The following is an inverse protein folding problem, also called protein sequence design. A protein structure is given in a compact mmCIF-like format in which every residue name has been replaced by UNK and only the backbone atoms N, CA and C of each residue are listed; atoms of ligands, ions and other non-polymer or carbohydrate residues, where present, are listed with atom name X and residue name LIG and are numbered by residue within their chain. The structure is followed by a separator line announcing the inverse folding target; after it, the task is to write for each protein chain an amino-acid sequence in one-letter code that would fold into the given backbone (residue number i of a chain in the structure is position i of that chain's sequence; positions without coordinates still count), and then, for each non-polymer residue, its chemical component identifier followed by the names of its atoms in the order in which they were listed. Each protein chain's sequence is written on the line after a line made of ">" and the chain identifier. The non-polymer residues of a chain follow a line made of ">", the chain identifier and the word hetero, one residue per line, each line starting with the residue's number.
data_IF_363781394453
#
_entry.id   IF_363781394453
#
_cell.length_a   1.000
_cell.length_b   1.000
_cell.length_c   1.000
_cell.angle_alpha   90.00
_cell.angle_beta   90.00
_cell.angle_gamma   90.00
#
_symmetry.space_group_name_H-M   'P 1'
#
loop_
_entity.id
_entity.type
_entity.pdbx_description
1 polymer ?
#
# COMPACT_ATOMS: atom_id res chain seq x y z
N UNK A 1 3.36 0.28 13.07
CA UNK A 1 2.09 0.13 14.28
C UNK A 1 1.50 -1.74 14.28
N UNK A 2 1.33 -1.57 12.98
CA UNK A 2 1.21 -3.60 12.47
C UNK A 2 2.58 -4.35 12.89
N UNK A 3 3.70 -3.59 13.03
CA UNK A 3 5.46 -4.67 13.35
C UNK A 3 4.64 -5.13 14.58
N UNK A 4 4.48 -4.65 15.54
CA UNK A 4 4.45 -4.59 17.22
C UNK A 4 3.19 -5.32 17.94
N UNK A 5 2.38 -5.92 17.01
CA UNK A 5 0.42 -6.16 17.24
C UNK A 5 0.92 -8.15 17.27
N UNK A 6 1.45 -8.29 16.25
CA UNK A 6 1.39 -9.68 16.27
C UNK A 6 2.38 -10.64 17.13
N UNK A 7 2.00 -11.58 17.58
CA UNK A 7 2.35 -12.73 18.22
C UNK A 7 3.95 -12.92 18.70
N UNK A 8 3.87 -12.01 19.95
CA UNK A 8 5.03 -11.99 20.62
C UNK A 8 5.41 -13.55 21.04
N UNK A 9 6.51 -14.12 20.85
CA UNK A 9 7.12 -15.31 20.53
C UNK A 9 6.98 -15.90 22.20
N UNK A 10 7.22 -14.83 22.85
CA UNK A 10 7.34 -14.72 24.43
C UNK A 10 5.59 -15.04 25.09
N UNK A 11 4.63 -14.66 24.10
CA UNK A 11 3.46 -14.98 25.32
C UNK A 11 3.03 -16.54 24.43
N UNK A 12 3.41 -17.15 23.49
CA UNK A 12 3.16 -19.06 23.29
C UNK A 12 4.33 -19.55 24.24
N UNK A 13 5.57 -19.10 24.31
CA UNK A 13 6.50 -19.54 25.90
C UNK A 13 5.71 -19.09 26.78
N UNK A 14 5.22 -18.45 27.02
CA UNK A 14 3.96 -17.72 28.27
C UNK A 14 2.89 -18.92 28.13
N UNK A 15 1.96 -19.14 27.76
CA UNK A 15 0.66 -19.88 27.40
C UNK A 15 0.80 -21.57 27.63
N UNK A 16 2.12 -21.75 27.39
CA UNK A 16 2.58 -23.13 27.15
C UNK A 16 3.18 -23.26 28.79
N UNK A 17 4.34 -22.34 29.37
CA UNK A 17 4.56 -22.83 30.65
C UNK A 17 3.06 -22.42 31.80
N UNK A 18 2.15 -21.51 31.07
CA UNK A 18 1.03 -21.48 32.08
C UNK A 18 0.09 -22.63 32.35
N UNK A 19 0.23 -23.06 30.91
CA UNK A 19 -1.05 -24.63 30.58
C UNK A 19 -0.08 -25.64 31.07
N UNK A 20 1.09 -25.93 31.24
CA UNK A 20 2.10 -27.16 31.77
C UNK A 20 1.80 -26.81 33.38
N UNK A 21 2.07 -25.54 34.33
CA UNK A 21 1.91 -25.20 35.26
C UNK A 21 0.56 -25.85 35.86
N UNK A 22 -0.83 -25.49 34.96
CA UNK A 22 -2.08 -25.98 35.09
C UNK A 22 -2.41 -27.38 35.02
N UNK A 23 -2.10 -28.20 34.31
CA UNK A 23 -2.02 -29.53 34.55
C UNK A 23 -1.50 -30.00 35.62
N UNK A 24 -0.33 -29.85 35.71
CA UNK A 24 0.76 -30.44 37.05
C UNK A 24 -0.47 -30.25 38.78
N UNK A 25 -0.98 -29.05 38.87
CA UNK A 25 -1.34 -28.58 39.73
C UNK A 25 -2.61 -29.44 39.64
N UNK A 26 -3.36 -29.35 38.45
CA UNK A 26 -5.02 -30.24 38.65
C UNK A 26 -4.85 -31.42 38.51
N UNK A 27 -3.77 -32.02 38.49
CA UNK A 27 -3.29 -33.58 38.76
C UNK A 27 -3.00 -33.45 40.25
N UNK A 28 -2.44 -33.26 41.03
CA UNK A 28 -1.79 -32.98 42.49
C UNK A 28 -2.79 -32.57 43.25
N UNK A 29 -4.16 -31.95 42.67
CA UNK A 29 -5.19 -31.87 43.50
C UNK A 29 -6.08 -33.14 42.90
N UNK A 30 -6.26 -33.34 42.14
CA UNK A 30 -6.83 -34.66 41.68
C UNK A 30 -6.68 -35.96 42.60
N UNK A 31 -4.94 -35.93 42.62
CA UNK A 31 -4.44 -37.15 43.62
C UNK A 31 -4.86 -36.78 45.00
N UNK A 32 -5.07 -35.60 45.32
CA UNK A 32 -5.00 -35.49 47.05
C UNK A 32 -6.45 -35.83 47.25
N UNK A 33 -7.27 -35.50 46.18
CA UNK A 33 -8.75 -35.64 46.49
C UNK A 33 -9.68 -37.14 46.20
N UNK A 34 -8.35 -37.99 45.30
CA UNK A 34 -8.80 -39.46 44.93
C UNK A 34 -8.07 -40.09 46.24
N UNK A 35 -6.97 -39.52 47.17
CA UNK A 35 -7.02 -40.01 48.49
C UNK A 35 -8.07 -40.10 49.77
N UNK A 36 -8.99 -38.61 49.21
CA UNK A 36 -10.00 -38.64 50.44
C UNK A 36 -11.14 -39.69 49.98
N UNK A 37 -11.26 -40.09 49.11
CA UNK A 37 -12.94 -40.59 48.38
C UNK A 37 -12.11 -42.40 48.25
N UNK A 38 -11.36 -42.87 47.57
CA UNK A 38 -11.15 -44.17 47.16
C UNK A 38 -9.53 -45.20 48.39
N UNK A 39 -9.50 -45.51 49.04
CA UNK A 39 -8.46 -46.21 49.73
C UNK A 39 -7.89 -46.60 49.22
N UNK A 40 -6.61 -46.86 48.88
CA UNK A 40 -5.28 -47.01 48.12
C UNK A 40 -5.75 -49.01 48.40
N UNK A 41 -5.83 -49.12 46.68
CA UNK A 41 -5.30 -50.30 46.30
C UNK A 41 -3.92 -50.46 45.34
N UNK A 42 -3.59 -49.71 45.72
CA UNK A 42 -2.21 -49.84 44.36
C UNK A 42 -2.16 -48.13 43.66
N UNK A 43 -1.68 -47.21 44.59
CA UNK A 43 -1.18 -45.92 43.58
C UNK A 43 0.21 -45.88 44.10
N UNK A 44 1.18 -46.07 43.89
CA UNK A 44 2.70 -45.91 43.82
C UNK A 44 1.64 -44.39 43.31
N UNK A 45 2.74 -43.78 44.26
CA UNK A 45 2.96 -42.03 43.33
C UNK A 45 3.39 -41.61 42.14
N UNK A 46 4.83 -42.72 42.17
CA UNK A 46 5.86 -42.88 40.93
C UNK A 46 4.91 -43.43 39.74
N UNK A 47 3.84 -44.43 40.13
CA UNK A 47 3.14 -45.06 38.61
C UNK A 47 2.35 -43.52 37.87
N UNK A 48 1.67 -43.17 38.82
CA UNK A 48 0.99 -41.93 38.21
C UNK A 48 1.58 -40.95 37.79
N UNK A 49 2.97 -40.75 38.25
CA UNK A 49 3.76 -39.70 37.71
C UNK A 49 4.05 -40.21 36.03
N UNK A 50 4.65 -41.15 35.93
CA UNK A 50 5.15 -41.70 34.77
C UNK A 50 3.71 -42.01 33.71
N UNK A 51 2.55 -42.84 34.45
CA UNK A 51 1.41 -43.12 33.20
C UNK A 51 0.98 -42.18 32.58
N UNK A 52 0.24 -40.56 33.61
CA UNK A 52 -0.37 -40.02 33.21
C UNK A 52 0.16 -38.90 33.01
N UNK A 53 1.19 -37.97 34.30
CA UNK A 53 1.46 -36.65 33.92
C UNK A 53 2.75 -36.38 32.90
N UNK A 54 3.51 -37.37 32.48
CA UNK A 54 4.20 -37.32 31.60
C UNK A 54 4.53 -37.46 30.47
N UNK A 55 2.93 -37.97 30.12
CA UNK A 55 3.11 -37.56 28.70
C UNK A 55 2.13 -36.67 28.14
N UNK A 56 1.40 -36.15 29.21
CA UNK A 56 0.72 -34.86 29.86
C UNK A 56 1.58 -33.85 29.04
N UNK A 57 2.67 -33.69 29.67
CA UNK A 57 3.80 -32.90 29.76
C UNK A 57 4.00 -32.68 28.65
N UNK A 58 4.50 -33.62 27.77
CA UNK A 58 5.21 -33.92 26.62
C UNK A 58 3.84 -33.84 25.55
N UNK A 59 3.33 -34.07 25.74
CA UNK A 59 2.03 -33.87 24.95
C UNK A 59 2.10 -31.85 24.65
N UNK A 60 2.15 -31.43 25.55
CA UNK A 60 1.85 -30.16 25.95
C UNK A 60 3.12 -28.92 25.17
N UNK A 61 4.76 -29.69 25.80
CA UNK A 61 5.71 -29.48 24.87
C UNK A 61 5.99 -29.50 23.35
N UNK A 62 5.33 -30.95 22.71
CA UNK A 62 5.45 -30.85 21.65
C UNK A 62 4.14 -29.72 20.79
N UNK A 63 3.24 -29.83 21.41
CA UNK A 63 1.70 -28.95 20.59
C UNK A 63 2.64 -27.47 21.01
N UNK A 64 3.15 -26.76 22.07
CA UNK A 64 3.93 -25.14 22.47
C UNK A 64 4.57 -25.26 21.32
N UNK A 65 5.90 -26.39 21.13
CA UNK A 65 6.98 -25.99 19.93
C UNK A 65 6.41 -26.39 18.74
N UNK A 66 5.63 -27.08 18.30
CA UNK A 66 4.64 -26.51 16.96
C UNK A 66 4.50 -25.73 16.73
N UNK A 67 3.11 -25.05 17.68
CA UNK A 67 2.83 -23.36 17.77
C UNK A 67 3.77 -22.62 17.56
N UNK A 68 5.03 -22.32 18.16
CA UNK A 68 6.09 -21.50 17.98
C UNK A 68 6.89 -21.79 16.89
N UNK A 69 6.93 -22.58 16.32
CA UNK A 69 7.23 -23.08 14.93
C UNK A 69 6.48 -22.37 13.47
N UNK A 70 5.09 -22.69 13.80
CA UNK A 70 4.34 -21.76 12.96
C UNK A 70 4.03 -20.50 13.10
N UNK A 71 4.03 -20.57 14.02
CA UNK A 71 4.31 -18.37 14.33
C UNK A 71 4.95 -17.43 14.10
N UNK A 72 6.66 -18.51 14.41
CA UNK A 72 7.54 -17.69 14.03
C UNK A 72 7.79 -17.99 12.37
N UNK A 73 7.09 -19.07 11.73
CA UNK A 73 7.21 -19.24 9.99
C UNK A 73 6.44 -18.17 9.60
N UNK A 74 5.53 -18.06 10.06
CA UNK A 74 3.95 -17.28 9.46
C UNK A 74 4.28 -16.13 9.71
N UNK A 75 4.93 -15.50 11.04
CA UNK A 75 5.88 -14.41 11.28
C UNK A 75 6.67 -13.75 9.82
N UNK A 76 7.71 -14.89 9.68
CA UNK A 76 8.22 -14.86 8.67
C UNK A 76 8.01 -14.40 7.54
N UNK A 77 7.22 -14.91 6.54
CA UNK A 77 6.41 -15.08 5.33
C UNK A 77 5.78 -13.56 5.70
N UNK A 78 4.86 -13.13 6.56
CA UNK A 78 4.14 -12.23 6.10
C UNK A 78 5.22 -11.00 6.32
N UNK A 79 6.31 -10.60 6.94
CA UNK A 79 7.11 -9.58 6.78
C UNK A 79 7.64 -9.92 4.71
N UNK A 80 7.90 -11.20 4.86
CA UNK A 80 8.42 -11.28 3.52
C UNK A 80 7.46 -10.26 2.22
N UNK A 81 6.13 -10.42 2.49
CA UNK A 81 4.84 -10.50 1.63
C UNK A 81 5.21 -8.57 1.84
N UNK A 82 5.06 -8.02 3.25
CA UNK A 82 4.59 -6.89 3.19
C UNK A 82 6.38 -5.82 2.50
N UNK A 83 7.24 -6.75 2.57
CA UNK A 83 8.33 -5.85 1.80
C UNK A 83 8.86 -5.85 0.48
N UNK A 84 8.26 -7.00 0.26
CA UNK A 84 7.88 -7.44 -1.60
C UNK A 84 6.47 -6.34 -1.72
N UNK A 85 5.93 -6.44 -1.12
CA UNK A 85 4.62 -5.09 -1.59
C UNK A 85 5.06 -3.82 -1.57
N UNK A 86 6.06 -3.22 -0.39
CA UNK A 86 6.77 -2.27 -0.45
C UNK A 86 7.95 -1.83 -1.56
N UNK A 87 8.23 -2.78 -1.78
CA UNK A 87 9.28 -2.97 -3.07
C UNK A 87 8.52 -3.16 -4.43
N UNK A 88 7.32 -3.40 -4.63
CA UNK A 88 6.17 -3.77 -5.76
C UNK A 88 6.05 -1.98 -5.94
N UNK A 89 5.59 -1.44 -4.86
CA UNK A 89 4.93 -0.32 -4.49
C UNK A 89 6.15 1.07 -5.32
N UNK A 90 7.85 0.90 -4.93
CA UNK A 90 8.39 1.52 -5.24
C UNK A 90 8.48 1.97 -6.84
N UNK A 91 9.22 0.42 -6.59
CA UNK A 91 9.04 0.06 -8.04
C UNK A 91 8.15 0.95 -9.34
N UNK A 92 6.97 0.55 -9.05
CA UNK A 92 5.77 1.35 -9.71
C UNK A 92 6.06 2.80 -9.63
N UNK A 93 6.39 3.31 -8.52
CA UNK A 93 6.45 4.82 -8.44
C UNK A 93 7.50 5.21 -9.57
N UNK A 94 8.91 4.45 -9.49
CA UNK A 94 10.25 4.93 -10.24
C UNK A 94 9.95 4.82 -11.75
N UNK A 95 8.37 3.95 -12.51
CA UNK A 95 8.49 3.54 -13.24
C UNK A 95 7.85 4.59 -13.72
N UNK A 96 6.52 5.05 -13.02
CA UNK A 96 5.75 6.29 -13.78
C UNK A 96 6.50 7.65 -13.58
N UNK A 97 7.66 7.53 -12.81
CA UNK A 97 8.34 9.07 -12.97
C UNK A 97 9.06 8.74 -14.00
N UNK A 98 10.04 7.54 -14.14
CA UNK A 98 10.87 7.69 -15.40
C UNK A 98 9.75 7.72 -16.87
N UNK A 99 8.80 7.26 -17.31
CA UNK A 99 7.40 7.94 -18.43
C UNK A 99 7.11 9.06 -17.86
N UNK A 100 6.96 9.84 -16.63
CA UNK A 100 6.79 11.33 -17.10
C UNK A 100 7.85 12.06 -17.30
N UNK A 101 9.02 11.91 -17.34
CA UNK A 101 10.47 11.76 -17.34
C UNK A 101 10.67 12.59 -19.11
N UNK A 102 10.17 10.91 -19.28
CA UNK A 102 9.99 10.41 -20.89
C UNK A 102 9.35 11.50 -21.62
N UNK A 103 8.62 11.70 -21.31
CA UNK A 103 7.15 13.19 -21.87
C UNK A 103 7.72 14.32 -21.68
N UNK A 104 8.19 14.62 -20.89
CA UNK A 104 8.55 16.11 -20.45
C UNK A 104 10.24 15.91 -21.21
N UNK A 105 10.95 15.46 -21.08
CA UNK A 105 12.05 15.33 -22.47
C UNK A 105 12.10 15.53 -23.63
N UNK A 106 10.38 15.15 -24.38
CA UNK A 106 10.32 15.05 -25.53
C UNK A 106 10.33 16.79 -25.62
N UNK A 107 9.62 17.60 -24.87
CA UNK A 107 9.03 19.08 -24.76
C UNK A 107 10.09 19.59 -24.18
N UNK A 108 11.56 19.37 -24.35
CA UNK A 108 12.63 20.43 -23.72
C UNK A 108 12.21 20.73 -22.26
N UNK A 109 11.71 20.31 -21.41
CA UNK A 109 11.03 20.72 -20.19
C UNK A 109 12.24 19.97 -18.83
N UNK A 110 12.20 20.23 -17.95
CA UNK A 110 13.20 19.94 -16.73
C UNK A 110 12.24 18.86 -15.94
N UNK A 111 13.10 17.43 -15.85
CA UNK A 111 12.67 16.47 -14.75
C UNK A 111 12.17 17.49 -13.02
N UNK A 112 13.05 18.45 -13.02
CA UNK A 112 12.48 19.11 -12.12
C UNK A 112 11.32 19.97 -11.74
N UNK A 113 10.41 19.96 -12.80
CA UNK A 113 8.99 20.28 -12.92
C UNK A 113 8.67 19.51 -12.48
N UNK A 114 8.43 17.87 -13.01
CA UNK A 114 7.71 16.87 -12.61
C UNK A 114 8.01 16.78 -10.81
N UNK A 115 8.80 16.48 -10.23
CA UNK A 115 9.34 16.36 -8.64
C UNK A 115 8.36 17.95 -8.16
N UNK A 116 8.59 19.35 -8.36
CA UNK A 116 7.72 20.31 -8.15
C UNK A 116 6.90 19.73 -7.97
N UNK A 117 5.55 19.57 -9.35
CA UNK A 117 4.53 19.39 -9.57
C UNK A 117 4.02 18.09 -8.52
N UNK A 118 4.63 17.28 -8.23
CA UNK A 118 4.19 16.15 -7.32
C UNK A 118 4.16 16.99 -5.74
N UNK A 119 5.25 17.47 -5.14
CA UNK A 119 5.74 18.34 -4.13
C UNK A 119 4.25 19.14 -3.92
N UNK A 120 3.67 20.14 -4.78
CA UNK A 120 3.03 20.83 -4.77
C UNK A 120 1.55 20.35 -4.52
N UNK A 121 1.00 19.17 -5.20
CA UNK A 121 -0.39 17.90 -5.34
C UNK A 121 -0.31 17.72 -3.61
N UNK A 122 1.12 17.35 -2.95
CA UNK A 122 0.88 16.63 -1.94
C UNK A 122 0.98 17.26 -0.66
N UNK A 123 1.31 18.83 -0.95
CA UNK A 123 0.83 20.04 -0.15
C UNK A 123 -0.61 20.03 -0.12
N UNK A 124 -0.88 20.63 -1.42
CA UNK A 124 -2.58 21.35 -1.55
C UNK A 124 -3.40 19.64 -1.15
N UNK A 125 -3.23 18.22 -1.58
CA UNK A 125 -3.84 17.53 -1.39
C UNK A 125 -4.39 17.54 0.69
N UNK A 126 -3.00 17.01 1.06
CA UNK A 126 -2.94 17.44 2.65
C UNK A 126 -3.84 19.16 3.29
N UNK A 127 -3.64 19.91 2.82
CA UNK A 127 -4.76 20.97 3.04
C UNK A 127 -6.34 20.75 2.59
N UNK A 128 -6.46 20.40 1.20
CA UNK A 128 -7.70 20.10 1.05
C UNK A 128 -8.26 18.87 1.90
N UNK A 129 -7.28 18.06 2.81
CA UNK A 129 -7.86 17.22 3.53
C UNK A 129 -7.80 15.39 3.37
N UNK A 130 -7.68 15.41 2.23
CA UNK A 130 -7.12 13.94 1.93
C UNK A 130 -6.17 12.98 2.80
N UNK A 131 -6.77 11.56 2.90
CA UNK A 131 -5.52 11.13 4.10
C UNK A 131 -4.43 10.83 3.21
N UNK A 132 -3.50 10.62 3.76
CA UNK A 132 -1.94 10.70 3.90
C UNK A 132 -1.63 9.45 2.42
N UNK A 133 -2.88 8.34 2.54
CA UNK A 133 -2.50 7.55 0.98
C UNK A 133 -3.28 7.74 0.00
N UNK A 134 -4.45 8.34 0.07
CA UNK A 134 -4.89 8.78 -0.87
C UNK A 134 -3.73 10.50 -1.68
N UNK A 135 -3.38 10.88 -0.75
CA UNK A 135 -2.04 12.03 -1.28
C UNK A 135 -0.47 11.47 -2.00
N UNK A 136 -0.19 10.56 -1.09
CA UNK A 136 0.42 9.52 -1.86
C UNK A 136 0.13 9.10 -3.35
N UNK A 137 -0.91 8.86 -4.10
CA UNK A 137 -1.42 8.30 -4.67
C UNK A 137 -1.69 9.63 -5.78
N UNK A 138 -1.96 10.57 -5.12
CA UNK A 138 -2.24 11.82 -5.92
C UNK A 138 -1.00 12.27 -5.99
N UNK A 139 -0.15 12.50 -5.94
CA UNK A 139 1.11 13.17 -6.16
C UNK A 139 2.00 12.30 -7.02
N UNK A 140 1.76 10.99 -6.92
CA UNK A 140 2.16 10.25 -8.12
C UNK A 140 1.24 10.30 -9.29
N UNK A 141 0.20 10.10 -9.64
CA UNK A 141 -0.46 10.30 -10.56
C UNK A 141 -0.76 11.63 -10.81
N UNK A 142 -0.20 13.12 -10.61
CA UNK A 142 0.11 14.58 -10.82
C UNK A 142 1.47 14.54 -12.01
N UNK A 143 2.38 13.25 -11.36
CA UNK A 143 3.79 13.24 -12.61
C UNK A 143 2.95 13.23 -14.39
N UNK A 144 2.22 12.24 -14.09
CA UNK A 144 1.71 11.82 -15.28
C UNK A 144 0.57 12.69 -16.31
N UNK A 145 0.49 14.25 -16.00
CA UNK A 145 -0.39 14.90 -16.46
C UNK A 145 0.15 15.07 -17.61
N UNK A 146 0.89 15.39 -18.06
CA UNK A 146 1.29 15.34 -19.44
C UNK A 146 1.83 13.96 -20.22
N UNK A 147 1.57 12.75 -19.99
CA UNK A 147 1.92 12.01 -20.64
C UNK A 147 1.35 11.65 -21.91
N UNK A 148 0.47 12.34 -22.49
CA UNK A 148 0.03 12.22 -24.05
C UNK A 148 0.47 13.65 -24.86
N UNK A 149 1.50 14.37 -24.13
CA UNK A 149 2.62 14.30 -25.18
C UNK A 149 3.48 13.69 -25.98
N UNK A 150 3.83 13.00 -25.39
CA UNK A 150 4.41 11.42 -26.07
C UNK A 150 3.90 10.94 -27.60
N UNK A 151 2.31 11.56 -28.16
CA UNK A 151 1.58 11.29 -29.30
C UNK A 151 1.72 12.64 -29.78
N UNK A 152 2.24 13.68 -29.83
CA UNK A 152 2.32 14.84 -30.32
C UNK A 152 3.71 14.47 -31.12
N UNK A 153 3.56 15.17 -32.61
CA UNK A 153 4.89 15.27 -33.04
C UNK A 153 5.76 16.40 -32.35
N UNK A 154 7.56 16.13 -32.86
CA UNK A 154 8.21 16.74 -32.07
C UNK A 154 8.57 17.93 -32.83
N UNK A 155 8.20 18.14 -33.84
CA UNK A 155 7.82 19.39 -34.71
C UNK A 155 7.16 20.75 -34.36
N UNK A 156 5.63 19.97 -33.35
CA UNK A 156 4.76 21.02 -32.85
C UNK A 156 5.14 20.93 -31.78
N UNK A 157 5.93 19.81 -30.86
CA UNK A 157 6.16 20.44 -29.78
C UNK A 157 7.38 21.26 -29.39
N UNK A 158 8.56 21.23 -30.41
CA UNK A 158 9.33 21.60 -29.94
C UNK A 158 9.55 23.06 -31.23
N UNK A 159 8.05 23.31 -31.51
CA UNK A 159 8.55 24.59 -32.71
C UNK A 159 8.67 26.14 -32.38
N UNK A 160 10.25 26.40 -32.92
CA UNK A 160 10.31 27.77 -32.45
C UNK A 160 9.59 29.25 -32.22
N UNK A 161 8.88 28.73 -33.02
CA UNK A 161 7.45 29.84 -33.46
C UNK A 161 6.41 29.98 -32.53
N UNK A 162 5.73 30.69 -32.57
CA UNK A 162 4.01 30.54 -32.53
C UNK A 162 3.65 29.38 -33.19
N UNK A 163 2.60 28.89 -32.52
CA UNK A 163 1.89 27.43 -33.41
C UNK A 163 0.97 28.38 -34.00
N UNK A 164 0.29 27.48 -34.97
CA UNK A 164 -1.06 27.91 -36.43
C UNK A 164 -2.14 27.44 -35.32
N UNK A 165 -3.12 27.84 -35.65
CA UNK A 165 -4.68 27.73 -34.78
C UNK A 165 -4.71 26.17 -34.82
N UNK A 166 -4.45 25.67 -35.91
CA UNK A 166 -4.58 24.32 -36.14
C UNK A 166 -3.49 23.31 -35.68
N UNK A 167 -2.20 23.72 -35.76
CA UNK A 167 -1.17 23.29 -34.72
C UNK A 167 -1.71 23.02 -33.38
N UNK A 168 -1.66 24.60 -32.48
CA UNK A 168 -2.43 24.77 -31.57
C UNK A 168 -3.49 23.63 -30.97
N UNK A 169 -4.40 23.30 -32.44
CA UNK A 169 -5.80 22.38 -31.95
C UNK A 169 -4.74 20.68 -31.66
N UNK A 170 -3.96 20.54 -32.37
CA UNK A 170 -3.11 19.14 -32.05
C UNK A 170 -2.45 19.09 -31.11
N UNK A 171 -1.85 20.41 -30.63
CA UNK A 171 -1.17 20.59 -29.02
C UNK A 171 -2.45 20.26 -28.26
N UNK A 172 -3.14 20.88 -28.40
CA UNK A 172 -4.56 20.69 -27.18
C UNK A 172 -4.83 19.27 -27.00
N UNK A 173 -5.09 18.08 -28.03
CA UNK A 173 -5.39 16.75 -28.27
C UNK A 173 -4.62 16.13 -27.15
N UNK A 174 -3.21 16.54 -26.72
CA UNK A 174 -2.19 15.68 -25.71
C UNK A 174 -3.13 15.49 -24.90
N UNK A 175 -4.46 16.00 -24.15
CA UNK A 175 -5.46 15.71 -23.01
C UNK A 175 -6.11 14.49 -23.18
N UNK A 176 -6.65 14.52 -24.92
CA UNK A 176 -7.57 12.95 -25.09
C UNK A 176 -6.26 12.10 -25.31
N UNK A 177 -5.34 12.10 -25.65
CA UNK A 177 -4.14 10.87 -25.79
C UNK A 177 -3.98 10.42 -24.38
N UNK A 178 -3.58 11.41 -23.47
CA UNK A 178 -3.85 11.14 -21.92
C UNK A 178 -4.92 10.09 -21.30
N UNK A 179 -6.32 10.79 -22.12
CA UNK A 179 -7.58 9.67 -21.65
C UNK A 179 -6.85 8.80 -22.20
N UNK A 180 -6.79 8.69 -23.62
CA UNK A 180 -6.69 7.15 -24.22
C UNK A 180 -5.58 6.36 -24.00
N UNK A 181 -4.52 6.83 -23.38
CA UNK A 181 -3.25 6.09 -23.50
C UNK A 181 -3.42 5.12 -21.50
N UNK A 182 -4.40 6.00 -20.76
CA UNK A 182 -4.33 5.58 -19.32
C UNK A 182 -5.61 4.78 -19.36
N UNK A 183 -6.41 5.25 -20.15
CA UNK A 183 -7.61 4.48 -20.24
C UNK A 183 -7.78 2.56 -19.92
N UNK A 184 -6.73 1.91 -20.29
CA UNK A 184 -6.57 0.97 -20.61
C UNK A 184 -6.41 0.07 -19.36
N UNK A 185 -5.26 0.95 -18.75
CA UNK A 185 -4.44 0.81 -17.81
C UNK A 185 -5.53 0.24 -16.11
N UNK A 186 -5.07 -0.96 -15.48
CA UNK A 186 -5.68 -1.24 -14.16
C UNK A 186 -4.97 -0.54 -12.97
N UNK A 187 -6.07 0.06 -12.33
CA UNK A 187 -5.07 0.54 -10.81
C UNK A 187 -5.62 1.80 -10.64
N UNK A 188 -6.10 2.02 -9.13
CA UNK A 188 -6.54 3.13 -8.54
C UNK A 188 -5.30 4.83 -8.79
N UNK A 189 -4.14 4.59 -8.93
CA UNK A 189 -3.04 5.69 -9.41
C UNK A 189 -3.19 5.89 -10.66
N UNK A 190 -3.46 5.30 -12.04
CA UNK A 190 -3.59 5.36 -13.20
C UNK A 190 -4.59 5.65 -13.83
N UNK A 191 -6.09 5.50 -12.83
CA UNK A 191 -7.12 6.41 -13.12
C UNK A 191 -7.52 7.72 -12.61
N UNK A 192 -6.51 7.72 -11.28
CA UNK A 192 -6.29 9.34 -11.36
C UNK A 192 -5.29 10.03 -12.06
N UNK A 193 -4.33 9.25 -12.29
CA UNK A 193 -3.84 10.26 -13.26
C UNK A 193 -4.45 9.83 -14.90
N UNK A 194 -5.06 9.70 -15.26
CA UNK A 194 -6.51 9.50 -16.33
C UNK A 194 -7.58 11.22 -16.49
N UNK A 195 -7.75 10.99 -14.98
CA UNK A 195 -8.58 12.44 -14.57
C UNK A 195 -7.42 13.52 -14.83
N UNK A 196 -6.20 13.57 -14.55
CA UNK A 196 -5.73 14.68 -14.33
C UNK A 196 -5.09 15.08 -15.40
N UNK A 197 -5.05 13.81 -16.29
CA UNK A 197 -3.93 14.47 -17.58
C UNK A 197 -5.24 14.78 -18.83
N UNK A 198 -6.83 14.35 -18.62
CA UNK A 198 -7.35 14.64 -19.56
C UNK A 198 -7.93 16.52 -18.71
N UNK A 199 -7.87 16.54 -17.92
CA UNK A 199 -8.66 17.82 -17.08
C UNK A 199 -7.98 19.19 -16.76
N UNK A 200 -6.55 18.78 -17.07
CA UNK A 200 -5.47 19.71 -16.21
C UNK A 200 -5.44 20.85 -16.74
N UNK A 201 -5.80 21.23 -17.80
CA UNK A 201 -6.45 22.62 -18.58
C UNK A 201 -7.82 23.01 -18.97
N UNK A 202 -8.51 21.99 -18.17
CA UNK A 202 -9.83 23.01 -17.85
C UNK A 202 -9.76 24.20 -16.71
N UNK A 203 -10.55 25.08 -17.29
CA UNK A 203 -10.94 26.20 -17.20
C UNK A 203 -12.34 26.48 -15.65
N UNK A 204 -12.49 27.37 -14.67
CA UNK A 204 -13.92 26.80 -14.22
C UNK A 204 -15.04 27.51 -15.04
N UNK A 205 -14.29 28.46 -15.80
CA UNK A 205 -15.39 29.18 -16.61
C UNK A 205 -15.49 28.86 -17.95
N UNK A 206 -15.08 27.38 -18.70
CA UNK A 206 -15.34 26.93 -19.53
C UNK A 206 -14.50 27.04 -20.56
N UNK A 207 -13.64 27.81 -20.39
CA UNK A 207 -12.79 28.54 -21.55
C UNK A 207 -11.17 27.66 -21.66
N UNK A 208 -11.60 26.06 -21.17
CA UNK A 208 -10.81 25.18 -21.24
C UNK A 208 -10.60 24.20 -22.45
N UNK A 209 -9.53 23.72 -22.20
CA UNK A 209 -9.33 22.58 -23.88
C UNK A 209 -10.96 21.38 -24.32
N UNK A 210 -11.83 21.03 -23.32
CA UNK A 210 -12.58 20.46 -23.72
C UNK A 210 -14.08 21.06 -23.40
N UNK A 211 -13.69 22.03 -22.47
CA UNK A 211 -14.84 23.16 -22.48
C UNK A 211 -15.96 22.75 -21.06
N UNK A 212 -15.08 21.60 -19.78
CA UNK A 212 -16.11 21.50 -19.20
C UNK A 212 -15.86 22.48 -18.59
N UNK A 213 -16.77 22.67 -17.71
CA UNK A 213 -17.66 23.83 -16.51
C UNK A 213 -17.95 23.63 -15.35
N UNK A 214 -17.14 24.41 -14.53
CA UNK A 214 -17.39 24.59 -13.07
C UNK A 214 -17.31 22.90 -12.26
N UNK A 215 -17.89 22.62 -11.54
CA UNK A 215 -17.92 20.88 -10.81
C UNK A 215 -17.95 20.13 -12.03
N UNK A 216 -18.02 19.93 -13.07
CA UNK A 216 -17.68 18.85 -14.06
C UNK A 216 -16.14 18.79 -14.37
N UNK A 217 -15.57 19.56 -13.90
CA UNK A 217 -14.20 19.30 -13.56
C UNK A 217 -14.23 19.03 -12.37
N UNK A 218 -12.94 17.82 -12.40
CA UNK A 218 -13.04 16.68 -11.18
C UNK A 218 -11.88 18.06 -10.21
N UNK A 219 -11.88 17.61 -8.88
CA UNK A 219 -11.47 17.99 -7.60
C UNK A 219 -10.23 18.40 -8.07
N UNK A 220 -9.49 17.01 -8.39
CA UNK A 220 -8.02 16.85 -8.06
C UNK A 220 -7.47 17.41 -9.31
N UNK A 221 -8.22 17.79 -10.56
CA UNK A 221 -7.85 18.28 -11.41
C UNK A 221 -7.70 20.06 -11.86
N UNK A 222 -8.73 20.43 -10.95
CA UNK A 222 -8.67 21.64 -10.24
C UNK A 222 -7.47 22.17 -9.71
N UNK A 223 -7.04 21.19 -8.67
CA UNK A 223 -5.65 21.59 -7.99
C UNK A 223 -4.42 21.06 -8.82
N UNK A 224 -4.58 20.30 -10.02
CA UNK A 224 -3.57 20.13 -10.57
C UNK A 224 -3.06 21.16 -11.68
N UNK A 225 -4.34 21.85 -11.96
CA UNK A 225 -4.30 23.78 -12.54
C UNK A 225 -3.61 24.33 -12.11
N UNK A 226 -3.54 24.47 -10.66
CA UNK A 226 -2.88 25.41 -9.76
C UNK A 226 -1.37 24.66 -9.54
N UNK A 227 -1.51 23.27 -9.35
CA UNK A 227 0.11 22.70 -9.36
C UNK A 227 1.35 23.04 -10.73
N UNK A 228 0.10 22.64 -12.07
CA UNK A 228 0.71 22.74 -13.07
C UNK A 228 1.82 24.77 -13.38
N UNK A 229 1.28 25.28 -12.91
CA UNK A 229 1.00 27.13 -12.85
C UNK A 229 2.46 27.40 -12.44
N UNK A 230 2.77 26.70 -11.20
CA UNK A 230 3.97 27.11 -10.41
C UNK A 230 5.01 26.30 -10.35
#
# INVERSE_FOLDING_TARGET
>A
CIRDSYYNKTMVLYTALLSTVGVFAADIVNYRLCDLVIPPAHDDFADNMILVIAPCVIAIFIMSFVSYFIVSRNSTMLNNVIDHAEEVKTNQKELIYAFAELSESKSKSTGEHIKRVAKYMEVLGKASGFDDDYVDMLSTAAMMHDIGKLMISEEILNKPSRLTDEEFAIMKSHVLYGDALLSKCPGQILQIARTIAKEHHEKWDGSGYLHMKGDEIAYISRLMAVCDVF
#
